data_IF_576606563325
#
_entry.id   IF_576606563325
#
_cell.length_a   1.000
_cell.length_b   1.000
_cell.length_c   1.000
_cell.angle_alpha   90.00
_cell.angle_beta   90.00
_cell.angle_gamma   90.00
#
_symmetry.space_group_name_H-M   'P 1'
#
loop_
_entity.id
_entity.type
_entity.pdbx_description
1 polymer ?
#
# COMPACT_ATOMS: atom_id res chain seq x y z
N UNK A 1 23.38 56.28 -10.15
CA UNK A 1 22.97 54.74 -9.29
C UNK A 1 23.66 53.75 -10.04
N UNK A 2 24.76 52.79 -9.45
CA UNK A 2 25.97 52.38 -9.57
C UNK A 2 25.88 51.05 -9.98
N UNK A 3 25.77 50.12 -11.19
CA UNK A 3 25.62 49.30 -11.48
C UNK A 3 25.21 48.00 -10.03
N UNK A 4 26.13 47.88 -9.62
CA UNK A 4 25.78 47.04 -8.35
C UNK A 4 24.15 47.18 -7.69
N UNK A 5 23.59 48.17 -7.76
CA UNK A 5 22.53 48.70 -7.59
C UNK A 5 21.36 47.88 -8.65
N UNK A 6 21.82 48.19 -9.45
CA UNK A 6 20.72 47.54 -10.65
C UNK A 6 20.99 45.76 -10.59
N UNK A 7 22.19 45.61 -10.49
CA UNK A 7 21.99 44.38 -10.33
C UNK A 7 21.61 43.41 -9.17
N UNK A 8 21.89 44.44 -8.06
CA UNK A 8 20.81 44.06 -7.01
C UNK A 8 19.02 43.67 -7.15
N UNK A 9 18.71 44.99 -7.50
CA UNK A 9 17.18 44.94 -7.98
C UNK A 9 16.80 43.63 -9.04
N UNK A 10 17.54 43.47 -10.36
CA UNK A 10 17.10 42.59 -10.81
C UNK A 10 17.41 40.78 -10.03
N UNK A 11 18.22 40.66 -9.84
CA UNK A 11 18.22 39.19 -8.89
C UNK A 11 17.01 39.73 -7.94
N UNK A 12 16.67 40.15 -7.43
CA UNK A 12 14.96 40.76 -5.90
C UNK A 12 13.96 40.35 -6.78
N UNK A 13 14.29 40.73 -8.32
CA UNK A 13 12.96 40.99 -9.33
C UNK A 13 12.93 39.44 -9.77
N UNK A 14 13.83 38.67 -9.60
CA UNK A 14 13.81 37.69 -10.76
C UNK A 14 13.27 36.60 -9.68
N UNK A 15 14.05 36.61 -8.64
CA UNK A 15 13.30 35.74 -7.62
C UNK A 15 12.07 35.82 -7.12
N UNK A 16 11.71 37.29 -6.84
CA UNK A 16 10.11 37.52 -6.27
C UNK A 16 9.60 37.00 -7.37
N UNK A 17 9.43 37.11 -9.22
CA UNK A 17 8.84 36.64 -10.00
C UNK A 17 8.86 34.96 -9.97
N UNK A 18 10.20 34.36 -9.42
CA UNK A 18 10.27 32.95 -9.68
C UNK A 18 9.17 32.85 -8.14
N UNK A 19 8.96 33.37 -6.78
CA UNK A 19 8.35 33.04 -5.62
C UNK A 19 7.25 32.98 -6.15
N UNK A 20 6.44 34.00 -7.30
CA UNK A 20 5.05 34.42 -7.56
C UNK A 20 4.82 32.86 -8.37
N UNK A 21 5.62 32.84 -9.51
CA UNK A 21 5.40 31.39 -10.04
C UNK A 21 5.02 30.43 -9.65
N UNK A 22 5.86 30.08 -8.89
CA UNK A 22 6.41 28.79 -8.10
C UNK A 22 4.65 28.79 -6.98
N UNK A 23 4.61 29.67 -6.50
CA UNK A 23 3.20 29.50 -5.38
C UNK A 23 2.16 29.58 -6.18
N UNK A 24 2.05 30.11 -7.39
CA UNK A 24 1.12 29.94 -8.46
C UNK A 24 0.84 28.63 -9.11
N UNK A 25 1.63 27.95 -9.24
CA UNK A 25 1.86 26.71 -9.49
C UNK A 25 1.36 25.69 -8.67
N UNK A 26 2.12 25.86 -7.35
CA UNK A 26 1.52 24.67 -6.16
C UNK A 26 0.21 25.10 -6.11
N UNK A 27 -0.14 26.16 -5.97
CA UNK A 27 -1.72 26.63 -5.63
C UNK A 27 -2.79 25.97 -6.57
N UNK A 28 -2.36 25.28 -7.72
CA UNK A 28 -3.68 25.24 -8.74
C UNK A 28 -3.10 23.46 -9.22
N UNK A 29 -2.01 23.18 -8.17
CA UNK A 29 -1.80 21.72 -8.62
C UNK A 29 -2.61 20.43 -8.29
N UNK A 30 -3.35 19.72 -8.72
CA UNK A 30 -4.25 18.65 -7.48
C UNK A 30 -3.27 17.94 -6.80
N UNK A 31 -3.76 17.90 -5.59
CA UNK A 31 -2.75 17.14 -4.08
C UNK A 31 -2.78 15.42 -5.06
N UNK A 32 -4.15 15.15 -5.60
CA UNK A 32 -4.60 14.07 -5.91
C UNK A 32 -5.30 14.08 -7.08
N UNK A 33 -4.81 12.60 -7.92
CA UNK A 33 -5.40 12.36 -9.19
C UNK A 33 -6.10 10.93 -9.24
N UNK A 34 -7.60 10.91 -9.59
CA UNK A 34 -8.19 9.18 -10.27
C UNK A 34 -8.16 9.13 -11.34
N UNK A 35 -8.08 7.79 -11.46
CA UNK A 35 -8.96 7.85 -13.01
C UNK A 35 -9.60 6.18 -12.80
N UNK A 36 -11.01 6.03 -13.13
CA UNK A 36 -11.86 4.86 -13.07
C UNK A 36 -12.11 4.56 -14.12
N UNK A 37 -12.11 2.89 -14.14
CA UNK A 37 -12.14 2.42 -15.42
C UNK A 37 -13.35 1.00 -15.52
N UNK A 38 -14.62 1.44 -15.83
CA UNK A 38 -15.82 1.06 -15.50
C UNK A 38 -16.21 -0.17 -16.86
N UNK A 39 -16.87 -0.84 -16.69
CA UNK A 39 -17.62 -1.26 -17.73
C UNK A 39 -17.76 -0.84 -18.93
N UNK A 40 -17.64 -1.67 -20.05
CA UNK A 40 -18.71 -1.20 -21.29
C UNK A 40 -17.80 0.51 -21.64
N UNK A 41 -16.27 0.19 -21.47
CA UNK A 41 -15.54 1.44 -21.86
C UNK A 41 -16.15 2.34 -20.72
N UNK A 42 -16.62 2.64 -19.94
CA UNK A 42 -16.08 3.69 -19.15
C UNK A 42 -15.45 4.22 -18.36
N UNK A 43 -15.05 6.01 -18.87
CA UNK A 43 -13.55 6.30 -18.30
C UNK A 43 -14.14 7.63 -17.66
N UNK A 44 -13.52 7.79 -16.08
CA UNK A 44 -13.50 8.78 -15.75
C UNK A 44 -12.89 9.32 -14.97
N UNK A 45 -12.41 10.86 -14.97
CA UNK A 45 -11.01 10.94 -14.34
C UNK A 45 -11.72 12.17 -13.18
N UNK A 46 -10.86 12.30 -11.67
CA UNK A 46 -11.24 12.90 -10.80
C UNK A 46 -9.98 13.74 -10.39
N UNK A 47 -9.92 15.00 -9.97
CA UNK A 47 -8.82 15.56 -9.66
C UNK A 47 -9.20 16.19 -7.86
N UNK A 48 -8.44 16.31 -6.94
CA UNK A 48 -8.43 16.49 -5.88
C UNK A 48 -7.89 17.74 -5.75
N UNK A 49 -8.07 19.10 -5.13
CA UNK A 49 -7.51 20.60 -5.37
C UNK A 49 -7.07 20.48 -4.40
N UNK A 50 -6.25 21.44 -3.84
CA UNK A 50 -6.02 22.76 -2.04
C UNK A 50 -6.81 24.04 -2.96
N UNK A 51 -7.35 24.72 -2.17
CA UNK A 51 -7.47 24.77 -0.34
C UNK A 51 -8.58 23.59 -0.40
N UNK A 52 -8.66 22.94 1.44
CA UNK A 52 -9.77 22.23 1.22
C UNK A 52 -10.75 23.64 2.07
N UNK A 53 -11.02 24.80 1.19
CA UNK A 53 -12.03 25.60 1.38
C UNK A 53 -11.80 26.96 0.85
N UNK A 54 -13.32 27.44 0.33
CA UNK A 54 -13.40 28.59 -0.15
C UNK A 54 -13.69 29.55 0.66
N UNK A 55 -12.22 30.71 0.46
CA UNK A 55 -12.01 31.55 1.49
C UNK A 55 -13.01 32.88 1.41
N UNK A 56 -13.94 33.07 0.36
CA UNK A 56 -14.62 33.94 0.32
C UNK A 56 -16.52 33.89 0.07
N UNK A 57 -16.47 32.49 0.49
CA UNK A 57 -17.59 31.96 0.49
C UNK A 57 -17.91 30.89 1.70
N UNK A 58 -16.54 30.23 2.32
CA UNK A 58 -17.05 29.22 3.34
C UNK A 58 -17.08 28.01 3.12
N UNK A 59 -17.26 27.78 1.72
CA UNK A 59 -18.32 26.15 0.69
C UNK A 59 -17.27 25.12 0.74
N UNK A 60 -17.11 24.09 0.81
CA UNK A 60 -16.25 22.87 0.49
C UNK A 60 -16.56 22.64 -1.04
N UNK A 61 -15.26 22.28 -1.72
CA UNK A 61 -15.32 22.15 -3.21
C UNK A 61 -15.63 20.86 -3.35
N UNK A 62 -16.98 20.26 -3.99
CA UNK A 62 -17.09 18.68 -3.90
C UNK A 62 -15.96 17.87 -4.56
N UNK A 63 -16.04 16.99 -3.53
CA UNK A 63 -14.96 15.55 -3.84
C UNK A 63 -15.98 14.82 -5.36
N UNK A 64 -15.40 14.84 -5.97
CA UNK A 64 -16.48 13.87 -7.56
C UNK A 64 -16.65 12.96 -6.61
N UNK A 65 -18.21 12.27 -6.82
CA UNK A 65 -18.40 10.95 -6.29
C UNK A 65 -17.66 9.98 -6.71
N UNK A 66 -17.18 9.28 -5.87
CA UNK A 66 -15.71 7.70 -6.62
C UNK A 66 -17.60 6.86 -6.98
N UNK A 67 -17.65 6.28 -8.18
CA UNK A 67 -18.37 5.39 -8.38
C UNK A 67 -18.18 3.84 -7.40
N UNK A 68 -18.98 3.74 -6.80
CA UNK A 68 -19.21 2.20 -5.91
C UNK A 68 -19.52 1.03 -6.73
N UNK A 69 -18.94 0.60 -7.67
CA UNK A 69 -19.58 0.00 -8.75
C UNK A 69 -18.44 -1.04 -9.42
N UNK A 70 -18.55 -1.76 -9.86
CA UNK A 70 -17.73 -2.58 -10.60
C UNK A 70 -16.73 -2.11 -11.43
N UNK A 71 -15.38 -2.00 -11.35
CA UNK A 71 -14.70 -1.31 -11.79
C UNK A 71 -13.19 -1.67 -11.29
N UNK A 72 -12.24 -0.79 -12.03
CA UNK A 72 -10.94 -0.40 -11.48
C UNK A 72 -10.67 1.02 -11.12
N UNK A 73 -10.12 1.73 -10.05
CA UNK A 73 -10.03 2.78 -9.43
C UNK A 73 -8.22 2.78 -9.32
N UNK A 74 -7.94 3.88 -10.17
CA UNK A 74 -6.68 4.04 -9.44
C UNK A 74 -6.07 5.74 -9.20
N UNK A 75 -5.95 5.62 -8.29
CA UNK A 75 -5.61 6.98 -7.03
C UNK A 75 -4.18 7.10 -7.28
N UNK A 76 -3.53 8.46 -6.99
CA UNK A 76 -2.07 9.08 -7.22
C UNK A 76 -2.19 10.27 -6.31
N UNK A 77 -1.54 10.09 -5.20
CA UNK A 77 -1.59 10.92 -4.24
C UNK A 77 0.14 11.07 -3.38
N UNK A 78 0.12 10.65 -2.30
CA UNK A 78 1.37 10.78 -1.92
C UNK A 78 1.92 9.28 -2.50
N UNK A 79 1.42 8.30 -3.07
CA UNK A 79 1.84 6.95 -3.36
C UNK A 79 0.83 6.76 -4.56
N UNK A 80 0.57 5.42 -4.55
CA UNK A 80 -0.70 5.17 -5.82
C UNK A 80 -0.93 4.05 -4.88
N UNK A 81 -2.53 4.04 -5.25
CA UNK A 81 -3.62 3.36 -5.02
C UNK A 81 -4.35 2.62 -6.01
N UNK A 82 -4.34 1.21 -6.02
CA UNK A 82 -5.16 0.64 -6.73
C UNK A 82 -6.28 -0.32 -6.42
N UNK A 83 -7.20 0.04 -6.80
CA UNK A 83 -8.94 -0.70 -6.13
C UNK A 83 -9.72 -1.35 -7.71
N UNK A 84 -9.91 -2.53 -7.59
CA UNK A 84 -10.16 -3.39 -8.06
C UNK A 84 -11.56 -3.83 -7.63
N UNK A 85 -12.84 -3.58 -8.01
CA UNK A 85 -13.98 -3.99 -7.39
C UNK A 85 -14.86 -5.14 -8.67
N UNK A 86 -14.89 -6.05 -8.32
CA UNK A 86 -15.61 -6.81 -9.41
C UNK A 86 -17.01 -7.51 -8.04
N UNK A 87 -18.28 -7.46 -8.52
CA UNK A 87 -19.49 -8.15 -7.46
C UNK A 87 -18.53 -8.04 -5.89
N UNK A 88 -19.05 -8.76 -5.18
CA UNK A 88 -18.40 -8.76 -3.81
C UNK A 88 -16.99 -9.12 -3.53
N UNK A 89 -16.04 -8.64 -4.38
CA UNK A 89 -14.41 -8.82 -4.05
C UNK A 89 -13.41 -7.78 -4.73
N UNK A 90 -13.26 -7.89 -3.52
CA UNK A 90 -12.46 -6.31 -3.41
C UNK A 90 -10.38 -6.44 -4.03
N UNK A 91 -9.76 -6.42 -4.54
CA UNK A 91 -8.50 -6.45 -4.99
C UNK A 91 -7.77 -4.79 -4.63
N UNK A 92 -7.09 -4.52 -3.40
CA UNK A 92 -6.80 -3.71 -3.27
C UNK A 92 -5.25 -3.81 -3.45
N UNK A 93 -3.99 -2.79 -3.82
CA UNK A 93 -2.87 -2.60 -3.60
C UNK A 93 -2.59 -0.99 -3.52
N UNK A 94 -1.74 -1.19 -2.47
CA UNK A 94 -1.26 0.50 -2.17
C UNK A 94 0.57 0.31 -2.28
N UNK A 95 0.85 1.37 -3.42
CA UNK A 95 2.66 1.54 -3.86
C UNK A 95 3.08 2.98 -3.20
N UNK A 96 4.11 2.21 -2.13
CA UNK A 96 4.11 4.05 -1.31
C UNK A 96 5.73 4.15 -1.35
N UNK A 97 5.97 5.31 -1.45
CA UNK A 97 7.20 5.90 -2.06
C UNK A 97 8.65 5.42 -1.48
N UNK A 98 8.52 4.66 -0.08
CA UNK A 98 9.78 4.13 0.34
C UNK A 98 9.74 2.89 -0.23
N UNK A 99 8.87 2.11 -1.33
CA UNK A 99 9.30 0.91 -1.48
C UNK A 99 8.45 -0.07 -1.34
N UNK A 100 7.61 0.11 -0.29
CA UNK A 100 6.67 -0.93 0.32
C UNK A 100 5.47 -0.89 -0.72
N UNK A 101 5.10 -2.08 -0.65
CA UNK A 101 4.06 -2.14 -1.32
C UNK A 101 2.98 -3.48 -0.52
N UNK A 102 1.89 -2.89 -0.23
CA UNK A 102 0.92 -3.53 0.37
C UNK A 102 -0.53 -4.29 -0.57
N UNK A 103 -0.25 -5.30 -0.90
CA UNK A 103 -1.97 -5.81 -1.28
C UNK A 103 -2.63 -6.68 -0.70
N UNK A 104 -4.02 -6.77 -1.08
CA UNK A 104 -4.58 -7.35 -0.27
C UNK A 104 -6.44 -7.64 -1.11
N UNK A 105 -6.04 -8.98 -0.88
CA UNK A 105 -7.79 -9.52 -1.78
C UNK A 105 -8.86 -9.82 -0.69
N UNK A 106 -10.09 -9.33 -1.05
CA UNK A 106 -11.16 -9.38 0.42
C UNK A 106 -12.53 -9.91 -0.30
N UNK A 107 -13.23 -9.87 0.48
CA UNK A 107 -15.31 -9.51 0.14
C UNK A 107 -15.79 -8.96 0.70
N UNK A 108 -16.66 -8.07 0.66
CA UNK A 108 -17.34 -7.00 0.81
C UNK A 108 -18.48 -6.71 1.77
N UNK A 109 -19.13 -8.36 1.55
CA UNK A 109 -20.01 -8.91 3.07
C UNK A 109 -19.94 -10.18 3.74
N UNK A 110 -19.82 -10.30 4.78
CA UNK A 110 -20.70 -9.15 5.99
C UNK A 110 -19.43 -7.88 6.48
N UNK A 111 -18.23 -8.28 6.32
CA UNK A 111 -17.17 -7.81 6.39
C UNK A 111 -16.25 -7.71 5.97
N UNK A 112 -15.37 -6.28 5.50
CA UNK A 112 -13.94 -6.56 4.71
C UNK A 112 -13.27 -7.19 5.53
N UNK A 113 -13.21 -8.78 5.30
CA UNK A 113 -12.41 -10.39 5.61
C UNK A 113 -11.47 -10.51 4.36
N UNK A 114 -10.25 -9.56 4.60
CA UNK A 114 -8.86 -9.98 3.96
C UNK A 114 -8.88 -11.81 3.87
N UNK A 115 -9.34 -12.26 2.77
CA UNK A 115 -8.77 -13.08 1.89
C UNK A 115 -7.54 -13.63 2.09
N UNK A 116 -6.45 -12.76 1.39
CA UNK A 116 -5.06 -12.91 1.19
C UNK A 116 -4.55 -11.76 1.03
N UNK A 117 -3.44 -11.55 1.56
CA UNK A 117 -2.33 -10.36 1.99
C UNK A 117 -1.52 -10.54 1.69
N UNK A 118 -0.53 -9.33 0.90
CA UNK A 118 1.35 -9.84 0.55
C UNK A 118 1.11 -7.76 1.04
N UNK A 119 2.62 -8.18 2.00
CA UNK A 119 3.39 -7.04 2.06
C UNK A 119 5.04 -7.10 1.58
N UNK A 120 5.69 -6.04 0.90
CA UNK A 120 6.85 -6.73 0.72
C UNK A 120 7.35 -5.05 0.18
N UNK A 121 8.80 -5.14 0.62
CA UNK A 121 9.67 -4.42 -0.32
C UNK A 121 10.40 -4.08 -1.84
N UNK A 122 10.41 -3.39 -2.87
CA UNK A 122 10.89 -3.88 -3.78
C UNK A 122 12.06 -3.81 -3.02
N UNK A 123 13.10 -4.49 -4.15
CA UNK A 123 12.75 -5.78 -5.60
C UNK A 123 11.86 -6.67 -4.70
N UNK A 124 12.38 -7.12 -3.33
CA UNK A 124 12.13 -8.65 -3.85
C UNK A 124 12.04 -9.01 -1.85
N UNK A 125 11.57 -8.23 -1.16
CA UNK A 125 11.80 -8.61 0.83
C UNK A 125 10.30 -8.63 1.08
N UNK A 126 10.12 -9.56 0.85
CA UNK A 126 8.86 -9.90 1.83
C UNK A 126 8.90 -9.72 2.67
N UNK A 127 7.71 -9.37 4.00
CA UNK A 127 7.37 -9.22 5.00
C UNK A 127 6.38 -10.13 5.52
N UNK A 128 5.47 -10.30 4.78
CA UNK A 128 4.53 -10.94 5.59
C UNK A 128 3.07 -11.27 4.21
N UNK A 129 3.20 -12.38 3.95
CA UNK A 129 2.04 -13.01 3.40
C UNK A 129 1.04 -14.04 3.78
N UNK A 130 -0.12 -13.82 3.88
CA UNK A 130 -0.86 -14.75 4.76
C UNK A 130 -2.10 -14.87 4.03
N UNK A 131 -2.78 -16.32 3.54
CA UNK A 131 -4.36 -16.79 3.01
C UNK A 131 -5.38 -17.01 4.26
N UNK A 132 -6.05 -16.92 3.93
CA UNK A 132 -7.36 -17.65 4.74
C UNK A 132 -7.86 -19.21 4.41
N UNK A 133 -7.95 -20.21 5.07
CA UNK A 133 -7.75 -21.03 5.17
C UNK A 133 -9.28 -21.35 4.75
N UNK A 134 -10.30 -22.25 4.48
CA UNK A 134 -11.65 -22.81 4.53
C UNK A 134 -12.37 -22.71 6.21
N UNK A 135 -11.25 -23.52 6.53
CA UNK A 135 -11.52 -23.82 8.55
C UNK A 135 -11.47 -22.52 9.04
N UNK A 136 -11.65 -21.45 8.78
CA UNK A 136 -11.38 -19.63 8.79
C UNK A 136 -10.36 -19.41 9.45
N UNK A 137 -9.33 -20.47 9.80
CA UNK A 137 -7.83 -20.37 10.37
C UNK A 137 -6.86 -19.01 9.09
N UNK A 138 -5.54 -18.81 9.33
CA UNK A 138 -5.27 -18.09 8.51
C UNK A 138 -3.91 -18.99 8.44
N UNK A 139 -3.04 -18.70 7.30
CA UNK A 139 -1.29 -19.21 7.58
C UNK A 139 -0.57 -18.52 6.30
N UNK A 140 0.47 -18.78 6.14
CA UNK A 140 1.70 -17.67 5.76
C UNK A 140 2.63 -18.07 6.14
N UNK A 141 3.34 -16.45 5.88
CA UNK A 141 4.78 -16.72 5.80
C UNK A 141 4.87 -15.15 6.68
N UNK A 142 5.53 -15.15 7.55
CA UNK A 142 6.11 -13.96 8.17
C UNK A 142 7.90 -13.71 8.02
N UNK A 143 8.26 -12.28 8.04
CA UNK A 143 9.93 -12.17 8.48
C UNK A 143 9.71 -12.24 9.66
N UNK A 144 10.46 -13.03 10.01
CA UNK A 144 11.62 -13.35 11.74
C UNK A 144 12.53 -12.86 12.02
N UNK A 145 12.54 -11.20 13.12
CA UNK A 145 13.63 -10.81 13.51
C UNK A 145 14.60 -11.86 14.06
N UNK A 146 14.75 -12.91 14.88
CA UNK A 146 15.39 -13.88 15.61
C UNK A 146 16.32 -14.91 14.58
N UNK A 147 15.04 -15.17 13.69
CA UNK A 147 15.98 -16.27 12.61
C UNK A 147 16.22 -15.38 11.30
N UNK A 148 16.10 -14.40 11.07
CA UNK A 148 16.37 -13.53 10.12
C UNK A 148 16.06 -14.06 8.40
N UNK A 149 14.69 -14.60 8.61
CA UNK A 149 14.43 -15.18 7.17
C UNK A 149 13.04 -15.02 7.50
N UNK A 150 11.88 -15.65 6.54
CA UNK A 150 10.68 -16.11 6.33
C UNK A 150 10.51 -17.35 7.17
N UNK A 151 9.62 -17.07 8.28
CA UNK A 151 9.12 -18.51 9.07
C UNK A 151 7.57 -18.68 8.74
N UNK A 152 7.13 -19.90 8.67
CA UNK A 152 5.85 -20.48 8.62
C UNK A 152 4.80 -19.68 9.96
N UNK A 153 3.62 -19.21 9.25
CA UNK A 153 3.03 -19.00 10.67
C UNK A 153 1.25 -19.48 9.96
N UNK A 154 0.53 -19.55 11.47
CA UNK A 154 -0.75 -20.10 11.52
C UNK A 154 -1.73 -19.17 12.50
N UNK A 155 -2.41 -18.20 12.25
CA UNK A 155 -3.21 -18.05 13.34
C UNK A 155 -4.85 -18.10 13.26
N UNK A 156 -5.52 -18.39 14.16
CA UNK A 156 -6.53 -18.54 14.89
C UNK A 156 -7.38 -17.30 13.75
N UNK A 157 -8.90 -17.61 13.42
CA UNK A 157 -9.72 -16.97 13.03
C UNK A 157 -10.10 -15.39 13.52
N UNK A 158 -9.26 -14.86 14.48
CA UNK A 158 -8.65 -13.62 15.28
C UNK A 158 -8.17 -12.51 14.59
N UNK A 159 -6.88 -13.13 14.01
CA UNK A 159 -5.34 -13.07 13.46
C UNK A 159 -4.72 -12.64 14.41
N UNK A 160 -4.98 -12.44 15.51
CA UNK A 160 -3.82 -12.78 17.11
C UNK A 160 -3.46 -13.77 17.56
N UNK A 161 -4.49 -14.45 17.95
CA UNK A 161 -3.80 -16.25 18.45
C UNK A 161 -3.07 -16.73 17.69
N UNK A 162 -1.74 -17.13 17.75
CA UNK A 162 -1.18 -18.02 16.94
C UNK A 162 -1.54 -19.94 17.47
N UNK A 163 -1.25 -20.31 16.50
CA UNK A 163 -1.37 -21.56 16.16
C UNK A 163 0.26 -21.76 16.33
N UNK A 164 0.90 -21.35 15.39
CA UNK A 164 2.22 -21.64 15.04
C UNK A 164 2.93 -20.13 14.61
N UNK A 165 3.97 -20.57 15.02
CA UNK A 165 4.98 -18.94 14.70
C UNK A 165 5.20 -18.38 15.64
N UNK A 166 6.28 -17.31 15.62
CA UNK A 166 6.47 -15.89 16.51
C UNK A 166 5.97 -15.02 16.95
N UNK A 167 6.05 -14.44 17.89
CA UNK A 167 5.08 -12.82 18.18
C UNK A 167 6.50 -12.50 18.78
N UNK A 168 6.17 -10.64 18.82
CA UNK A 168 7.24 -9.78 19.34
C UNK A 168 6.38 -8.73 20.31
N UNK A 169 6.31 -8.77 21.38
CA UNK A 169 5.38 -7.56 22.29
C UNK A 169 6.33 -6.85 22.84
N UNK A 170 6.41 -5.43 22.71
CA UNK A 170 7.23 -4.74 23.49
C UNK A 170 6.67 -4.24 24.93
N UNK A 171 7.78 -4.44 25.57
CA UNK A 171 7.17 -4.34 26.77
C UNK A 171 7.21 -3.22 27.81
N UNK A 172 6.70 -2.64 28.64
CA UNK A 172 6.84 -1.44 29.79
C UNK A 172 8.40 -1.67 30.26
N UNK A 173 9.26 -1.14 30.08
CA UNK A 173 10.29 -0.77 30.18
C UNK A 173 11.45 -1.04 28.86
N UNK A 174 10.77 -1.19 27.62
CA UNK A 174 11.61 -1.26 26.83
C UNK A 174 12.39 -2.01 26.49
N UNK A 175 11.88 -3.44 26.50
CA UNK A 175 12.41 -4.56 25.89
C UNK A 175 11.29 -5.49 25.51
N UNK A 176 11.94 -6.34 24.64
CA UNK A 176 11.03 -7.13 23.86
C UNK A 176 10.48 -8.38 24.18
N UNK A 177 8.91 -8.97 24.28
CA UNK A 177 9.04 -10.47 24.95
C UNK A 177 8.85 -11.20 23.75
N UNK A 178 9.57 -12.40 23.46
CA UNK A 178 9.86 -12.92 22.28
C UNK A 178 8.98 -14.23 22.70
N UNK A 179 8.29 -14.86 21.92
CA UNK A 179 7.39 -16.21 22.01
C UNK A 179 7.21 -16.90 20.97
N UNK A 180 7.63 -18.09 20.66
CA UNK A 180 7.56 -19.01 19.54
C UNK A 180 6.40 -20.44 20.21
N UNK A 181 5.15 -20.22 19.50
CA UNK A 181 4.02 -21.35 19.22
C UNK A 181 4.54 -22.62 18.04
N UNK A 182 4.11 -23.57 18.61
CA UNK A 182 3.51 -24.85 17.58
C UNK A 182 2.67 -25.45 18.32
N UNK A 183 1.87 -25.50 16.89
CA UNK A 183 0.55 -26.28 17.39
C UNK A 183 -0.35 -25.91 19.03
N UNK A 184 -0.75 -24.66 19.18
CA UNK A 184 -1.09 -23.92 20.11
C UNK A 184 -0.70 -24.08 20.92
N UNK A 185 0.80 -24.90 21.56
CA UNK A 185 1.95 -24.70 22.58
C UNK A 185 2.81 -23.58 22.42
N UNK A 186 2.82 -22.92 23.39
CA UNK A 186 4.05 -21.69 23.59
C UNK A 186 5.45 -22.79 23.83
N UNK A 187 6.44 -22.93 23.13
CA UNK A 187 7.43 -24.17 23.06
C UNK A 187 8.84 -23.00 23.68
N UNK A 188 8.85 -21.31 23.49
CA UNK A 188 9.85 -20.65 23.71
C UNK A 188 9.14 -19.86 24.30
N UNK A 189 10.16 -18.77 24.79
CA UNK A 189 9.89 -17.77 25.61
C UNK A 189 11.42 -17.20 26.53
N UNK A 190 11.32 -15.85 25.95
CA UNK A 190 12.70 -14.98 26.80
C UNK A 190 12.53 -13.69 26.06
N UNK A 191 13.46 -12.89 27.15
CA UNK A 191 13.24 -11.14 27.01
C UNK A 191 14.22 -11.11 25.63
N UNK A 192 14.27 -9.93 25.21
CA UNK A 192 15.31 -9.42 24.39
C UNK A 192 15.49 -8.09 24.45
N UNK A 193 16.75 -7.59 24.75
CA UNK A 193 17.16 -6.28 24.89
C UNK A 193 16.68 -5.55 24.01
N UNK A 194 16.68 -6.17 22.57
CA UNK A 194 16.36 -4.98 21.68
C UNK A 194 16.01 -6.17 19.98
N UNK A 195 15.57 -5.45 19.85
CA UNK A 195 14.52 -6.18 18.88
C UNK A 195 15.71 -6.12 17.63
N UNK A 196 16.15 -7.81 17.20
CA UNK A 196 17.44 -7.79 15.76
C UNK A 196 17.04 -7.06 14.98
N UNK A 197 17.81 -6.48 14.05
CA UNK A 197 17.08 -5.78 12.93
C UNK A 197 17.22 -6.82 12.10
N UNK A 198 16.45 -6.09 10.67
CA UNK A 198 16.50 -7.12 9.36
C UNK A 198 18.15 -6.84 8.75
N UNK A 199 18.59 -8.35 7.96
CA UNK A 199 19.76 -8.14 7.83
C UNK A 199 19.63 -7.78 5.93
N UNK A 200 20.72 -7.36 5.42
CA UNK A 200 20.14 -6.45 3.76
C UNK A 200 20.19 -7.95 3.03
N UNK A 201 20.16 -9.45 3.54
CA UNK A 201 20.36 -10.42 2.67
C UNK A 201 19.00 -11.02 2.93
N UNK A 202 18.63 -11.61 1.93
CA UNK A 202 17.48 -12.22 1.74
C UNK A 202 17.90 -13.77 1.05
N UNK A 203 16.96 -14.85 1.69
CA UNK A 203 17.30 -16.15 0.91
C UNK A 203 16.52 -16.41 -0.47
N UNK A 204 17.18 -17.21 -1.01
CA UNK A 204 16.78 -17.53 -2.57
C UNK A 204 15.05 -17.87 -2.63
N UNK A 205 14.79 -18.74 -1.19
CA UNK A 205 13.86 -19.21 -0.77
C UNK A 205 12.68 -18.14 -0.38
N UNK A 206 13.03 -17.13 -0.16
CA UNK A 206 12.14 -16.02 0.18
C UNK A 206 11.66 -15.06 -1.08
N UNK A 207 12.78 -15.08 -1.84
CA UNK A 207 12.64 -14.43 -3.21
C UNK A 207 11.35 -15.47 -3.88
N UNK A 208 11.53 -17.01 -3.69
CA UNK A 208 10.98 -17.70 -4.50
C UNK A 208 9.41 -17.76 -4.06
N UNK A 209 9.26 -17.62 -2.73
CA UNK A 209 8.04 -17.43 -1.82
C UNK A 209 7.01 -15.97 -2.49
N UNK A 210 8.18 -14.89 -2.85
CA UNK A 210 7.75 -13.77 -3.33
C UNK A 210 7.23 -14.05 -4.66
N UNK A 211 7.81 -14.58 -5.25
CA UNK A 211 7.63 -14.48 -6.84
C UNK A 211 6.33 -15.94 -7.02
N UNK A 212 5.93 -16.58 -5.83
CA UNK A 212 4.69 -17.14 -5.92
C UNK A 212 3.70 -16.08 -5.67
N UNK A 213 3.88 -15.55 -4.38
CA UNK A 213 2.74 -14.56 -4.10
C UNK A 213 2.50 -13.69 -5.32
N UNK A 214 3.32 -12.80 -5.82
CA UNK A 214 3.37 -12.03 -6.83
C UNK A 214 2.54 -12.39 -8.00
N UNK A 215 2.60 -13.66 -8.02
CA UNK A 215 1.64 -14.62 -9.40
C UNK A 215 0.22 -15.33 -9.16
N UNK A 216 0.54 -15.16 -7.67
CA UNK A 216 -1.06 -15.64 -7.22
C UNK A 216 -1.88 -14.18 -7.30
N UNK A 217 -1.59 -13.41 -6.69
CA UNK A 217 -2.34 -11.71 -6.90
C UNK A 217 -2.62 -11.17 -8.04
N UNK A 218 -1.21 -12.02 -9.52
CA UNK A 218 -1.77 -11.13 -10.81
C UNK A 218 -2.85 -12.14 -11.01
N UNK A 219 -2.67 -13.21 -10.83
CA UNK A 219 -3.78 -14.32 -11.19
C UNK A 219 -5.28 -13.95 -11.11
N UNK A 220 -5.37 -13.20 -9.49
CA UNK A 220 -6.51 -12.71 -9.05
C UNK A 220 -7.15 -11.77 -9.36
N UNK A 221 -6.47 -10.53 -10.22
CA UNK A 221 -6.39 -9.65 -10.55
C UNK A 221 -6.51 -10.32 -11.91
N UNK A 222 -5.83 -10.85 -12.82
CA UNK A 222 -6.37 -10.82 -13.86
C UNK A 222 -7.44 -11.92 -14.17
N UNK A 223 -8.50 -12.34 -12.80
CA UNK A 223 -9.81 -12.92 -13.38
C UNK A 223 -11.08 -11.84 -12.79
N UNK A 224 -10.47 -10.99 -11.71
CA UNK A 224 -11.22 -9.96 -11.06
C UNK A 224 -11.62 -9.13 -12.55
N UNK A 225 -10.64 -8.46 -13.52
CA UNK A 225 -10.62 -7.62 -14.69
C UNK A 225 -11.45 -8.39 -15.86
N UNK A 226 -11.34 -9.29 -16.42
CA UNK A 226 -11.92 -10.22 -17.15
C UNK A 226 -13.11 -9.79 -17.48
N UNK A 227 -14.33 -9.34 -17.04
CA UNK A 227 -15.52 -9.12 -17.38
C UNK A 227 -15.53 -7.63 -17.19
N UNK A 228 -14.80 -6.75 -16.65
CA UNK A 228 -14.44 -5.20 -17.01
C UNK A 228 -14.10 -4.77 -18.34
N UNK A 229 -13.68 -5.84 -18.95
CA UNK A 229 -12.87 -5.37 -20.57
C UNK A 229 -11.97 -4.03 -20.61
N UNK A 230 -11.10 -4.10 -19.57
CA UNK A 230 -10.17 -2.90 -19.52
C UNK A 230 -9.61 -2.64 -20.96
N UNK A 231 -9.06 -1.28 -21.24
CA UNK A 231 -8.95 -1.29 -22.20
C UNK A 231 -7.11 -1.57 -22.05
N UNK A 232 -6.13 -2.23 -21.08
CA UNK A 232 -4.85 -2.78 -21.08
C UNK A 232 -5.34 -3.61 -20.52
N UNK A 233 -3.74 -4.50 -20.25
CA UNK A 233 -3.25 -5.66 -19.36
C UNK A 233 -3.23 -4.80 -18.25
N UNK A 234 -4.09 -5.48 -16.71
CA UNK A 234 -3.89 -4.69 -15.94
C UNK A 234 -1.82 -5.73 -15.27
N UNK A 235 -0.99 -5.08 -15.06
CA UNK A 235 0.03 -5.92 -14.32
C UNK A 235 0.73 -4.79 -13.11
N UNK A 236 -0.07 -5.64 -12.28
CA UNK A 236 0.29 -5.13 -10.54
C UNK A 236 1.82 -4.90 -10.02
N UNK A 237 2.78 -5.53 -10.97
CA UNK A 237 3.93 -5.34 -10.01
C UNK A 237 4.83 -4.67 -11.15
N UNK A 238 4.20 -3.68 -12.42
CA UNK A 238 4.56 -2.54 -12.64
C UNK A 238 4.14 -1.35 -12.57
N UNK A 239 4.73 -0.46 -12.39
CA UNK A 239 4.91 1.01 -11.53
C UNK A 239 4.14 1.84 -12.46
N UNK A 240 4.41 1.25 -14.27
CA UNK A 240 3.47 2.15 -15.08
C UNK A 240 2.33 2.46 -14.63
N UNK A 241 1.29 1.93 -14.46
CA UNK A 241 -0.18 2.19 -14.03
C UNK A 241 -0.34 3.28 -13.29
N UNK A 242 0.66 3.85 -12.68
CA UNK A 242 0.88 5.01 -11.90
C UNK A 242 1.58 6.19 -12.24
N UNK A 243 1.82 6.46 -13.41
CA UNK A 243 2.36 6.98 -14.27
C UNK A 243 1.20 8.31 -14.59
#
# INVERSE_FOLDING_TARGET
>A
MTKKIRMIFLVLTIALLSFFIFNTYFKYSPLATWKFYGSNDEYITGHYYPPAKDSATDLIISIPEVPEKNGLKITKWDGCHLKLNNDNKILDISYFTDGLVQASFSTDNPIYIPLIELNFYQPDDMHWSITRLTDNTYKGWIWDNVANQLISVHYQSDRKTLIKGTSYTLMPGSYWLFQRWDDEVLVEEYNLGDLPAKDSFIPESDKQRLKHAKAEFQNIASELAKPLNLPFDLKLWDDSLCE
#
